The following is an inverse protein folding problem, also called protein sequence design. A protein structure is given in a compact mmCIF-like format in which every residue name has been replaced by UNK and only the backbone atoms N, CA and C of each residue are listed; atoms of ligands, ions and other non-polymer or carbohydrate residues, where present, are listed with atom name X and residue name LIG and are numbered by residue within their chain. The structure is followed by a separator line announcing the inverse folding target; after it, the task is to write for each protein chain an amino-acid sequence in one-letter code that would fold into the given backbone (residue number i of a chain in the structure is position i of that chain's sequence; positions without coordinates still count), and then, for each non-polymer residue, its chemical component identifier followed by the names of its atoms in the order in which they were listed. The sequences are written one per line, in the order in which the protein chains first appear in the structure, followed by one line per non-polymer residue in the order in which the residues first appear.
data_IF_995548537652
#
_entry.id   IF_995548537652
#
_cell.length_a   1.000
_cell.length_b   1.000
_cell.length_c   1.000
_cell.angle_alpha   90.00
_cell.angle_beta   90.00
_cell.angle_gamma   90.00
#
_symmetry.space_group_name_H-M   'P 1'
#
loop_
_entity.id
_entity.type
_entity.pdbx_description
1 polymer ?
#
# COMPACT_ATOMS: atom_id res chain seq x y z
N UNK A 1 -18.07 -17.17 -4.99
CA UNK A 1 -16.68 -17.24 -4.83
C UNK A 1 -16.03 -17.07 -5.04
N UNK A 2 -16.40 -16.71 -7.16
CA UNK A 2 -15.00 -16.05 -7.59
C UNK A 2 -14.98 -14.83 -7.47
N UNK A 3 -15.61 -13.78 -7.53
CA UNK A 3 -15.61 -12.43 -7.68
C UNK A 3 -15.12 -11.83 -6.65
N UNK A 4 -14.49 -12.75 -5.54
CA UNK A 4 -13.32 -12.14 -3.97
C UNK A 4 -12.18 -12.16 -4.90
N UNK A 5 -11.91 -13.15 -5.48
CA UNK A 5 -10.69 -13.53 -5.79
C UNK A 5 -9.86 -12.17 -7.19
N UNK A 6 -10.62 -12.40 -8.54
CA UNK A 6 -10.59 -11.30 -9.20
C UNK A 6 -10.74 -9.94 -8.32
N UNK A 7 -11.49 -9.06 -7.60
CA UNK A 7 -11.12 -7.58 -6.89
C UNK A 7 -10.38 -8.02 -6.48
N UNK A 8 -9.25 -8.75 -5.96
CA UNK A 8 -8.04 -8.75 -5.08
C UNK A 8 -6.66 -8.13 -6.17
N UNK A 9 -7.40 -8.78 -7.38
CA UNK A 9 -6.20 -8.65 -8.42
C UNK A 9 -6.03 -7.12 -9.00
N UNK A 10 -7.68 -6.56 -9.45
CA UNK A 10 -7.83 -5.12 -9.76
C UNK A 10 -8.74 -4.80 -8.76
N UNK A 11 -8.32 -4.06 -8.23
CA UNK A 11 -8.50 -3.08 -6.90
C UNK A 11 -9.18 -1.39 -7.80
N UNK A 12 -10.66 -1.60 -8.86
CA UNK A 12 -10.17 -0.27 -9.79
C UNK A 12 -10.37 0.90 -8.59
N UNK A 13 -10.56 0.92 -7.54
CA UNK A 13 -10.73 2.40 -6.44
C UNK A 13 -9.53 2.27 -6.20
N UNK A 14 -8.38 1.85 -6.34
CA UNK A 14 -6.66 2.05 -5.60
C UNK A 14 -6.60 3.27 -6.49
N UNK A 15 -5.67 4.09 -5.87
CA UNK A 15 -5.18 5.22 -6.20
C UNK A 15 -3.90 5.42 -6.51
N UNK A 16 -3.07 5.46 -6.71
CA UNK A 16 -1.76 5.54 -6.77
C UNK A 16 -0.92 6.80 -6.18
N UNK A 17 0.06 6.38 -4.97
CA UNK A 17 0.24 7.38 -4.44
C UNK A 17 1.28 8.06 -5.56
N UNK A 18 1.32 9.63 -5.05
CA UNK A 18 2.60 10.00 -6.31
C UNK A 18 3.65 9.90 -6.35
N UNK A 19 4.38 9.53 -7.62
CA UNK A 19 5.28 8.83 -7.89
C UNK A 19 6.13 10.03 -7.64
N UNK A 20 7.55 8.64 -6.79
CA UNK A 20 8.89 9.27 -6.41
C UNK A 20 9.77 8.18 -6.63
N UNK A 21 10.96 8.57 -6.68
CA UNK A 21 12.24 7.64 -6.34
C UNK A 21 12.51 6.87 -5.35
N UNK A 22 12.86 5.71 -5.64
CA UNK A 22 12.56 4.84 -4.40
C UNK A 22 13.60 3.87 -4.47
N UNK A 23 14.70 2.77 -3.86
CA UNK A 23 15.51 1.89 -4.23
C UNK A 23 15.04 0.26 -3.95
N UNK A 24 13.68 0.45 -3.07
CA UNK A 24 13.08 -0.45 -2.59
C UNK A 24 11.76 -1.02 -2.83
N UNK A 25 10.74 0.33 -3.02
CA UNK A 25 9.75 0.33 -3.65
C UNK A 25 9.64 0.97 -4.85
N UNK A 26 8.80 0.24 -5.75
CA UNK A 26 8.68 0.61 -7.28
C UNK A 26 7.25 1.54 -7.22
N UNK A 27 6.51 1.42 -6.56
CA UNK A 27 5.03 1.50 -6.41
C UNK A 27 3.85 1.68 -5.77
N UNK A 28 2.78 2.21 -4.67
CA UNK A 28 2.28 2.06 -3.60
C UNK A 28 1.20 2.89 -4.24
N UNK A 29 -0.21 1.57 -4.23
CA UNK A 29 -1.27 1.71 -4.67
C UNK A 29 -2.38 1.92 -3.19
N UNK A 30 -3.52 2.88 -2.77
CA UNK A 30 -3.64 3.18 -1.76
C UNK A 30 -5.62 3.12 -2.34
N UNK A 31 -6.03 2.51 -1.29
CA UNK A 31 -7.66 2.89 -0.89
C UNK A 31 -7.87 3.00 0.15
N UNK A 32 -7.99 4.97 0.38
CA UNK A 32 -8.58 5.28 2.13
C UNK A 32 -9.61 4.90 2.15
N UNK A 33 -10.47 4.76 1.67
CA UNK A 33 -11.91 4.37 2.10
C UNK A 33 -11.92 3.22 2.33
N UNK A 34 -11.28 1.88 1.57
CA UNK A 34 -11.42 0.28 2.33
C UNK A 34 -10.34 0.44 3.20
N UNK A 35 -9.17 1.10 3.73
CA UNK A 35 -8.35 0.99 4.45
C UNK A 35 -7.00 -0.04 4.24
N UNK A 36 -6.76 0.24 2.70
CA UNK A 36 -5.85 -1.07 2.22
C UNK A 36 -5.08 -0.68 1.14
N UNK A 37 -3.71 -1.12 1.25
CA UNK A 37 -2.65 -0.67 0.47
C UNK A 37 -1.76 -1.82 -0.24
N UNK A 38 -1.12 -1.40 -1.20
CA UNK A 38 -0.77 -2.49 -2.48
C UNK A 38 0.62 -1.95 -2.11
N UNK A 39 1.98 -2.60 -1.94
CA UNK A 39 3.17 -1.90 -2.01
C UNK A 39 3.86 -2.93 -2.96
N UNK A 40 4.21 -2.25 -3.86
CA UNK A 40 5.04 -3.16 -5.50
C UNK A 40 6.37 -2.46 -4.94
N UNK A 41 7.19 -3.22 -5.02
CA UNK A 41 8.53 -3.24 -4.73
C UNK A 41 9.50 -3.39 -5.73
N UNK A 42 11.13 -3.12 -5.85
CA UNK A 42 11.50 -2.74 -7.34
C UNK A 42 11.97 -4.02 -8.02
N UNK A 43 11.51 -5.47 -7.53
CA UNK A 43 11.75 -7.07 -7.88
C UNK A 43 10.00 -7.46 -8.56
N UNK A 44 9.37 -6.31 -8.35
CA UNK A 44 7.56 -6.54 -8.93
C UNK A 44 6.92 -7.29 -8.04
N UNK A 45 7.59 -7.67 -7.17
CA UNK A 45 6.92 -8.52 -5.70
C UNK A 45 5.73 -7.40 -5.04
N UNK A 46 4.56 -7.91 -4.72
CA UNK A 46 3.64 -7.15 -4.31
C UNK A 46 2.89 -7.67 -3.40
N UNK A 47 2.68 -6.96 -2.31
CA UNK A 47 2.43 -7.03 -1.07
C UNK A 47 0.87 -6.10 -0.56
N UNK A 48 -0.30 -7.01 -0.30
CA UNK A 48 -1.53 -6.53 -0.01
C UNK A 48 -1.29 -6.30 1.46
N UNK A 49 -1.57 -5.05 1.94
CA UNK A 49 -2.10 -4.55 3.81
C UNK A 49 -3.51 -4.16 3.68
N UNK A 50 -4.26 -4.50 4.68
CA UNK A 50 -5.60 -4.13 4.92
C UNK A 50 -5.73 -3.62 6.35
N UNK A 51 -6.82 -3.09 6.94
CA UNK A 51 -6.78 -2.01 8.20
C UNK A 51 -5.46 -1.39 8.10
N UNK A 52 -5.24 -0.33 6.84
CA UNK A 52 -4.15 0.76 7.07
C UNK A 52 -4.58 2.16 7.50
N UNK A 53 -4.54 2.68 8.32
CA UNK A 53 -4.37 3.94 9.07
C UNK A 53 -4.82 4.39 7.62
N UNK A 54 -6.26 5.41 7.65
CA UNK A 54 -6.77 6.64 6.84
C UNK A 54 -5.66 7.64 6.37
N UNK A 55 -5.45 8.42 8.31
CA UNK A 55 -4.34 9.13 7.98
C UNK A 55 -2.74 8.90 7.26
N UNK A 56 -2.76 7.68 7.52
CA UNK A 56 -1.31 7.33 7.10
C UNK A 56 -1.60 7.56 5.51
N UNK A 57 -2.27 6.50 5.45
CA UNK A 57 -2.61 6.60 3.48
C UNK A 57 -2.42 8.15 2.74
N UNK A 58 -4.12 9.11 3.59
CA UNK A 58 -3.77 10.13 3.35
C UNK A 58 -2.55 11.65 3.55
N UNK A 59 -1.56 11.15 4.46
CA UNK A 59 -0.59 11.74 4.84
C UNK A 59 0.47 11.04 3.62
N UNK A 60 0.40 9.77 3.19
CA UNK A 60 1.31 9.29 2.20
C UNK A 60 0.85 10.28 0.19
N UNK A 61 -0.35 10.33 0.19
CA UNK A 61 -0.92 11.05 -0.95
C UNK A 61 -0.86 12.39 -0.97
N UNK A 62 -0.49 13.00 -0.02
CA UNK A 62 -0.51 14.81 0.16
C UNK A 62 0.92 15.08 0.00
N UNK A 63 1.81 14.28 0.60
CA UNK A 63 3.24 15.19 0.46
C UNK A 63 4.21 13.93 -0.16
N UNK A 64 4.55 14.88 -0.92
CA UNK A 64 5.43 14.36 -2.00
C UNK A 64 7.15 14.50 -1.69
N UNK A 65 7.61 15.05 -0.53
CA UNK A 65 8.68 14.88 -0.40
C UNK A 65 8.80 13.49 0.88
N UNK A 66 7.89 12.74 1.21
CA UNK A 66 7.64 11.26 2.07
C UNK A 66 8.40 10.41 1.02
N UNK A 67 9.43 9.98 1.91
CA UNK A 67 10.55 8.36 1.61
C UNK A 67 9.28 7.24 1.48
N UNK A 68 9.12 6.77 -0.04
CA UNK A 68 8.12 5.72 -0.06
C UNK A 68 8.45 4.48 1.40
N UNK A 69 10.07 3.90 1.38
CA UNK A 69 10.26 3.04 2.16
C UNK A 69 10.60 2.87 3.54
N UNK A 70 10.37 4.89 3.94
CA UNK A 70 10.11 4.98 5.23
C UNK A 70 8.65 4.36 5.72
N UNK A 71 8.03 5.05 5.01
CA UNK A 71 6.71 5.46 5.03
C UNK A 71 6.24 3.43 5.31
N UNK A 72 6.50 2.57 4.27
CA UNK A 72 6.21 1.50 4.49
C UNK A 72 6.79 0.88 5.98
N UNK A 73 8.02 0.92 6.01
CA UNK A 73 8.78 0.61 7.63
C UNK A 73 7.72 0.39 8.48
N UNK A 74 7.49 1.88 8.54
CA UNK A 74 6.49 2.89 9.79
C UNK A 74 5.38 2.64 9.87
N UNK A 75 4.79 2.41 8.79
CA UNK A 75 3.24 2.08 8.69
C UNK A 75 2.77 0.55 8.49
N UNK A 76 3.43 -0.09 8.04
CA UNK A 76 3.05 -1.75 7.27
C UNK A 76 3.70 -2.63 8.16
N UNK A 77 5.10 -2.24 8.00
CA UNK A 77 6.01 -3.43 8.77
C UNK A 77 6.28 -3.40 10.47
N UNK A 78 5.66 -2.28 11.21
CA UNK A 78 6.10 -2.51 12.82
C UNK A 78 5.51 -3.71 13.56
N UNK A 79 5.56 -3.99 14.75
CA UNK A 79 5.54 -5.10 15.38
C UNK A 79 4.15 -4.67 16.09
N UNK A 80 3.85 -3.05 16.21
CA UNK A 80 2.54 -2.50 16.41
C UNK A 80 1.91 -2.29 15.75
N UNK A 81 1.99 -2.58 14.41
CA UNK A 81 1.41 -2.10 13.22
C UNK A 81 -0.18 -2.73 13.48
N UNK A 82 -0.96 -2.14 13.28
CA UNK A 82 -2.78 -2.67 12.99
C UNK A 82 -2.90 -3.40 11.93
N UNK A 83 -1.79 -3.05 11.16
CA UNK A 83 -2.16 -3.31 9.60
C UNK A 83 -1.98 -4.88 9.48
N UNK A 84 -2.51 -5.76 8.44
CA UNK A 84 -2.18 -6.91 8.09
C UNK A 84 -2.07 -6.78 6.81
N UNK A 85 -0.64 -8.20 6.45
CA UNK A 85 -0.23 -8.45 5.56
C UNK A 85 -1.27 -9.84 4.77
N UNK A 86 -2.15 -9.70 3.85
CA UNK A 86 -2.79 -10.26 3.40
C UNK A 86 -2.07 -11.13 2.27
N UNK A 87 -1.21 -11.29 2.21
CA UNK A 87 -0.02 -11.74 0.77
C UNK A 87 0.84 -11.29 -0.01
N UNK A 88 1.15 -11.86 -0.77
CA UNK A 88 1.48 -11.66 -2.07
C UNK A 88 0.56 -11.61 -3.05
N UNK A 89 0.35 -11.13 -3.90
CA UNK A 89 -1.06 -10.63 -5.16
C UNK A 89 -0.42 -10.63 -6.67
#
# INVERSE_FOLDING_TARGET
MLTKALNVLFDHDAYDAPFRTSTAVKRVECNPFRGTVVVIFSDDTRYKYTNVSRRAITHLMMNDALSLGFWVNKNLLAYASKSVCEGVV
#
